data_IF_635424141492
#
_entry.id   IF_635424141492
#
_cell.length_a   1.000
_cell.length_b   1.000
_cell.length_c   1.000
_cell.angle_alpha   90.00
_cell.angle_beta   90.00
_cell.angle_gamma   90.00
#
_symmetry.space_group_name_H-M   'P 1'
#
loop_
_entity.id
_entity.type
_entity.pdbx_description
1 polymer ?
#
# COMPACT_ATOMS: atom_id res chain seq x y z
N UNK A 1 13.69 -10.93 0.42
CA UNK A 1 12.83 -10.69 -0.91
C UNK A 1 13.23 -9.02 -1.33
N UNK A 2 13.43 -9.04 -2.67
CA UNK A 2 14.04 -7.86 -3.03
C UNK A 2 12.46 -6.61 -2.98
N UNK A 3 13.34 -5.31 -2.87
CA UNK A 3 12.08 -4.59 -3.03
C UNK A 3 11.18 -4.17 -3.81
N UNK A 4 11.90 -4.64 -5.04
CA UNK A 4 11.21 -4.40 -6.73
C UNK A 4 9.88 -5.35 -6.70
N UNK A 5 10.60 -6.90 -6.06
CA UNK A 5 9.26 -7.98 -6.47
C UNK A 5 8.15 -7.81 -5.27
N UNK A 6 8.55 -7.02 -4.18
CA UNK A 6 7.43 -6.96 -3.37
C UNK A 6 6.76 -5.74 -3.61
N UNK A 7 7.30 -4.39 -4.25
CA UNK A 7 6.59 -3.47 -4.53
C UNK A 7 5.53 -3.89 -5.74
N UNK A 8 5.31 -4.74 -6.58
CA UNK A 8 4.97 -5.43 -7.63
C UNK A 8 4.13 -5.97 -7.21
N UNK A 9 4.10 -7.17 -5.98
CA UNK A 9 3.10 -7.74 -5.32
C UNK A 9 2.56 -6.81 -4.62
N UNK A 10 2.59 -5.81 -3.93
CA UNK A 10 1.50 -5.10 -3.32
C UNK A 10 1.00 -4.26 -4.37
N UNK A 11 1.77 -3.55 -5.27
CA UNK A 11 0.31 -2.85 -6.21
C UNK A 11 -0.27 -3.55 -6.78
N UNK A 12 -0.11 -4.91 -7.07
CA UNK A 12 -1.08 -5.95 -7.63
C UNK A 12 -2.29 -5.96 -6.95
N UNK A 13 -1.76 -6.20 -5.63
CA UNK A 13 -2.80 -6.31 -4.43
C UNK A 13 -3.59 -5.02 -4.28
N UNK A 14 -2.87 -3.96 -4.29
CA UNK A 14 -3.84 -2.64 -4.16
C UNK A 14 -4.86 -2.56 -4.85
N UNK A 15 -4.94 -3.10 -6.49
CA UNK A 15 -5.32 -2.70 -7.86
C UNK A 15 -7.12 -3.98 -7.36
N UNK A 16 -6.90 -4.67 -6.62
CA UNK A 16 -8.01 -5.36 -6.53
C UNK A 16 -8.82 -5.45 -6.03
N UNK A 17 -8.59 -3.69 -4.76
CA UNK A 17 -9.37 -3.12 -3.41
C UNK A 17 -10.29 -2.03 -4.29
N UNK A 18 -11.65 -2.53 -4.11
CA UNK A 18 -13.06 -1.34 -4.47
C UNK A 18 -13.00 -0.40 -4.16
N UNK A 19 -13.21 0.91 -4.96
CA UNK A 19 -13.30 2.15 -4.40
C UNK A 19 -11.78 2.95 -4.98
N UNK A 20 -10.86 1.87 -5.21
CA UNK A 20 -9.41 2.83 -5.31
C UNK A 20 -8.95 2.80 -6.85
N UNK A 21 -9.38 4.23 -7.42
CA UNK A 21 -9.20 3.54 -8.79
C UNK A 21 -7.99 4.22 -9.36
N UNK A 22 -6.99 5.06 -8.90
CA UNK A 22 -5.18 4.14 -9.64
C UNK A 22 -4.73 4.77 -8.17
N UNK A 23 -3.64 4.21 -8.19
CA UNK A 23 -2.05 4.37 -7.73
C UNK A 23 -1.70 5.62 -7.98
N UNK A 24 -1.40 7.23 -7.11
CA UNK A 24 -0.72 8.34 -7.69
C UNK A 24 0.93 7.92 -7.10
N UNK A 25 1.42 8.45 -7.82
CA UNK A 25 2.97 9.00 -7.36
C UNK A 25 3.43 9.47 -6.56
N UNK A 26 4.33 9.12 -4.94
CA UNK A 26 4.95 9.81 -4.52
C UNK A 26 6.56 10.12 -4.47
N UNK A 27 7.12 11.46 -4.63
CA UNK A 27 8.63 11.67 -5.19
C UNK A 27 8.61 11.11 -6.52
N UNK A 28 8.12 10.49 -7.59
CA UNK A 28 7.90 9.74 -8.73
C UNK A 28 7.93 8.35 -8.37
N UNK A 29 7.78 7.81 -7.91
CA UNK A 29 7.48 6.20 -7.23
C UNK A 29 6.05 6.12 -6.95
N UNK A 30 5.15 5.15 -7.22
CA UNK A 30 4.28 5.06 -7.37
C UNK A 30 3.88 4.41 -5.78
N UNK A 31 4.88 3.49 -5.27
CA UNK A 31 4.47 2.68 -3.92
C UNK A 31 6.29 3.15 -3.59
N UNK A 32 6.26 3.56 -1.91
CA UNK A 32 7.63 3.03 -1.22
C UNK A 32 7.37 2.31 -0.50
N UNK A 33 8.39 1.64 0.00
CA UNK A 33 8.17 0.14 0.57
C UNK A 33 9.55 0.36 1.16
N UNK A 34 10.03 0.48 2.43
CA UNK A 34 11.24 0.56 2.47
C UNK A 34 11.30 -0.80 4.37
N UNK A 35 12.55 -1.49 4.01
CA UNK A 35 12.58 -2.54 5.31
C UNK A 35 13.34 -1.37 6.50
N UNK A 36 12.90 -1.67 8.08
CA UNK A 36 13.44 -0.93 8.46
C UNK A 36 14.45 -1.22 9.26
N UNK A 37 14.83 0.08 9.45
CA UNK A 37 17.01 -0.41 9.74
C UNK A 37 17.14 -1.94 10.66
N UNK A 38 18.35 -2.30 9.42
CA UNK A 38 18.29 -3.92 10.01
C UNK A 38 17.33 -5.19 10.19
N UNK A 39 16.42 -5.00 9.71
CA UNK A 39 15.41 -6.18 10.14
C UNK A 39 14.59 -5.58 8.71
N UNK A 40 14.61 -7.23 8.31
CA UNK A 40 14.20 -7.46 6.21
C UNK A 40 12.90 -8.09 6.57
N UNK A 41 12.49 -7.82 8.09
CA UNK A 41 10.83 -8.62 8.73
C UNK A 41 10.15 -7.85 8.27
N UNK A 42 10.50 -6.48 8.98
CA UNK A 42 9.68 -5.44 8.95
C UNK A 42 10.07 -4.35 7.87
N UNK A 43 8.73 -3.56 7.30
CA UNK A 43 8.86 -2.47 6.42
C UNK A 43 7.44 -1.03 6.83
N UNK A 44 8.17 0.11 6.14
CA UNK A 44 7.67 0.75 6.39
C UNK A 44 6.89 1.40 5.18
N UNK A 45 5.31 1.61 4.70
CA UNK A 45 5.03 1.86 3.35
C UNK A 45 4.29 2.83 3.14
N UNK A 46 4.44 3.48 1.89
CA UNK A 46 3.42 5.05 1.79
C UNK A 46 3.18 4.67 0.56
N UNK A 47 1.83 5.44 0.67
CA UNK A 47 1.55 5.06 -0.59
C UNK A 47 0.28 5.98 -1.19
N UNK A 48 0.21 6.51 -2.01
CA UNK A 48 -0.61 7.70 -2.65
C UNK A 48 -1.76 6.52 -3.74
N UNK A 49 -3.12 7.15 -3.20
CA UNK A 49 -4.08 6.53 -3.75
C UNK A 49 -5.26 7.50 -4.29
N UNK A 50 -5.70 7.37 -5.33
CA UNK A 50 -7.38 8.29 -5.94
C UNK A 50 -8.52 7.18 -5.56
N UNK A 51 -9.42 8.05 -5.28
CA UNK A 51 -10.75 7.33 -4.46
C UNK A 51 -11.62 7.58 -5.94
N UNK A 52 -12.95 6.37 -5.54
CA UNK A 52 -14.09 7.14 -6.19
C UNK A 52 -14.45 7.67 -5.38
N UNK A 53 -15.58 8.81 -6.42
CA UNK A 53 -15.94 10.22 -5.29
C UNK A 53 -17.34 9.65 -4.42
N UNK A 54 -17.68 8.67 -4.47
CA UNK A 54 -18.58 8.22 -3.69
C UNK A 54 -18.75 7.15 -2.41
N UNK A 55 -17.16 6.97 -2.54
CA UNK A 55 -16.28 5.62 -1.65
C UNK A 55 -16.34 6.37 -0.27
N UNK A 56 -16.57 5.42 0.92
CA UNK A 56 -16.31 6.06 1.80
C UNK A 56 -14.91 5.60 1.96
N UNK A 57 -13.93 6.86 2.39
CA UNK A 57 -11.84 6.24 2.97
C UNK A 57 -11.86 5.47 3.63
N UNK A 58 -12.51 5.82 4.99
CA UNK A 58 -12.30 4.77 5.73
C UNK A 58 -12.56 3.59 5.90
N UNK A 59 -13.18 3.30 5.01
CA UNK A 59 -13.77 1.71 5.14
C UNK A 59 -12.34 1.38 3.79
N UNK A 60 -12.26 1.84 2.76
CA UNK A 60 -11.21 1.37 1.98
C UNK A 60 -9.79 1.59 2.68
N UNK A 61 -9.41 2.75 3.41
CA UNK A 61 -8.12 2.71 3.72
C UNK A 61 -8.39 1.63 4.94
N UNK A 62 -9.11 0.58 5.85
CA UNK A 62 -9.01 -0.21 6.60
C UNK A 62 -9.07 -1.20 5.51
N UNK A 63 -9.77 -1.65 4.64
CA UNK A 63 -9.68 -2.95 3.89
C UNK A 63 -8.15 -2.84 3.35
N UNK A 64 -7.56 -1.61 2.45
CA UNK A 64 -6.23 -1.76 2.18
C UNK A 64 -5.00 -2.08 2.84
N UNK A 65 -5.56 -1.65 4.30
CA UNK A 65 -5.00 -2.46 5.60
C UNK A 65 -4.52 -3.51 5.68
N UNK A 66 -6.11 -4.28 6.18
CA UNK A 66 -6.16 -5.64 5.70
C UNK A 66 -5.01 -6.35 4.68
N UNK A 67 -5.80 -5.81 3.75
CA UNK A 67 -5.15 -6.58 2.55
C UNK A 67 -4.01 -6.56 2.18
N UNK A 68 -3.19 -5.69 2.84
CA UNK A 68 -1.69 -5.39 2.76
C UNK A 68 -1.05 -6.51 3.73
N UNK A 69 -1.36 -6.12 5.25
CA UNK A 69 -0.98 -6.87 6.03
C UNK A 69 -1.25 -8.42 5.41
N UNK A 70 -2.09 -8.95 5.38
CA UNK A 70 -2.55 -10.45 5.08
C UNK A 70 -1.41 -11.00 3.89
N UNK A 71 -0.91 -10.24 2.72
CA UNK A 71 -0.22 -10.22 2.18
C UNK A 71 1.32 -10.55 2.51
N UNK A 72 1.73 -9.66 3.22
CA UNK A 72 3.02 -9.22 3.68
C UNK A 72 2.92 -10.64 5.05
N UNK A 73 1.70 -11.07 5.60
CA UNK A 73 2.20 -11.86 6.69
C UNK A 73 2.59 -13.19 5.79
N UNK A 74 1.79 -13.49 4.86
CA UNK A 74 1.89 -15.03 3.99
C UNK A 74 3.94 -15.04 3.64
N UNK A 75 4.66 -13.60 3.75
CA UNK A 75 5.72 -13.74 3.39
C UNK A 75 7.01 -13.68 4.40
N UNK A 76 6.10 -13.23 5.57
CA UNK A 76 6.65 -13.39 6.84
C UNK A 76 7.37 -11.79 7.27
N UNK A 77 6.71 -10.90 6.09
CA UNK A 77 7.14 -9.56 6.96
C UNK A 77 5.99 -8.70 7.55
N UNK A 78 6.26 -7.89 8.74
CA UNK A 78 5.46 -6.94 9.42
C UNK A 78 5.29 -5.67 8.68
N UNK A 79 4.32 -4.80 9.07
CA UNK A 79 4.21 -3.54 8.89
C UNK A 79 4.30 -3.03 10.24
N UNK A 80 5.48 -1.89 10.04
CA UNK A 80 5.53 -0.91 10.81
C UNK A 80 4.67 0.16 10.86
N UNK A 81 4.77 0.85 9.79
CA UNK A 81 4.11 1.99 9.54
C UNK A 81 3.92 1.84 8.15
N UNK A 82 2.16 2.16 8.18
CA UNK A 82 1.52 2.63 6.29
C UNK A 82 1.12 3.82 6.86
N UNK A 83 1.84 4.40 5.87
CA UNK A 83 0.65 5.54 4.86
C UNK A 83 -0.01 6.23 3.82
N UNK A 84 -1.28 6.52 4.35
CA UNK A 84 -2.12 6.17 3.15
C UNK A 84 -2.12 8.14 2.56
N UNK A 85 -1.77 8.74 1.30
CA UNK A 85 -2.12 9.58 1.14
C UNK A 85 -3.70 9.55 0.25
N UNK A 86 -4.30 10.32 0.23
CA UNK A 86 -5.20 10.11 -0.82
C UNK A 86 -5.15 11.45 -1.45
N UNK A 87 -5.26 11.17 -2.83
CA UNK A 87 -4.41 12.69 -3.59
C UNK A 87 -6.20 13.27 -4.12
N UNK A 88 -6.76 12.72 -4.31
CA UNK A 88 -8.08 13.10 -4.94
C UNK A 88 -9.17 11.68 -4.87
N UNK A 89 -10.12 12.58 -5.86
CA UNK A 89 -11.21 11.19 -6.14
C UNK A 89 -11.78 11.89 -7.56
N UNK A 90 -12.43 10.50 -8.43
CA UNK A 90 -12.97 10.82 -9.35
C UNK A 90 -14.31 10.46 -9.50
#
# INVERSE_FOLDING_TARGET
>A
MEIEKLNEILISTIKTIAGIVEIRTINDEKLIVEYVKNNKSVVNIKLGIVLLTNAYAKTIVEELHQQISYCLTKLNIKIKVLDVYIKGTR
#
